data_IF_896234379415
#
_entry.id   IF_896234379415
#
_cell.length_a   1.000
_cell.length_b   1.000
_cell.length_c   1.000
_cell.angle_alpha   90.00
_cell.angle_beta   90.00
_cell.angle_gamma   90.00
#
_symmetry.space_group_name_H-M   'P 1'
#
loop_
_entity.id
_entity.type
_entity.pdbx_description
1 polymer ?
#
# COMPACT_ATOMS: atom_id res chain seq x y z
N UNK A 1 -26.69 -23.09 -7.55
CA UNK A 1 -24.75 -23.16 -7.13
C UNK A 1 -24.82 -22.51 -8.95
N UNK A 2 -23.77 -22.28 -8.89
CA UNK A 2 -23.33 -22.09 -9.94
C UNK A 2 -21.81 -22.16 -10.00
N UNK A 3 -21.21 -23.18 -10.40
CA UNK A 3 -19.96 -23.75 -10.28
C UNK A 3 -19.38 -22.96 -11.65
N UNK A 4 -17.88 -22.16 -11.12
CA UNK A 4 -17.18 -22.19 -12.12
C UNK A 4 -16.45 -22.64 -12.90
N UNK A 5 -15.85 -24.10 -13.53
CA UNK A 5 -15.10 -24.34 -14.26
C UNK A 5 -13.43 -23.92 -14.17
N UNK A 6 -12.54 -24.69 -13.36
CA UNK A 6 -11.56 -24.62 -13.23
C UNK A 6 -10.63 -25.01 -14.79
N UNK A 7 -10.37 -23.67 -15.58
CA UNK A 7 -9.57 -24.06 -16.63
C UNK A 7 -7.79 -24.21 -16.12
N UNK A 8 -7.30 -25.17 -16.44
CA UNK A 8 -5.74 -25.73 -16.17
C UNK A 8 -4.75 -24.71 -17.43
N UNK A 9 -4.51 -23.76 -16.89
CA UNK A 9 -3.16 -23.18 -17.11
C UNK A 9 -1.75 -22.97 -16.15
N UNK A 10 -1.22 -24.10 -16.85
CA UNK A 10 -0.03 -24.69 -16.36
C UNK A 10 0.98 -24.23 -17.15
N UNK A 11 1.81 -22.91 -17.13
CA UNK A 11 2.84 -23.08 -17.42
C UNK A 11 3.84 -21.84 -16.52
N UNK A 12 4.87 -22.67 -15.73
CA UNK A 12 5.66 -22.30 -14.89
C UNK A 12 6.43 -20.94 -14.43
N UNK A 13 5.74 -20.84 -13.06
CA UNK A 13 6.60 -19.84 -12.00
C UNK A 13 7.76 -20.09 -11.98
N UNK A 14 8.75 -19.73 -12.80
CA UNK A 14 10.07 -19.71 -12.33
C UNK A 14 9.99 -18.92 -10.94
N UNK A 15 10.34 -18.92 -9.72
CA UNK A 15 11.01 -19.04 -8.50
C UNK A 15 11.56 -17.33 -8.26
N UNK A 16 10.55 -16.64 -7.79
CA UNK A 16 10.67 -15.40 -7.13
C UNK A 16 9.57 -15.69 -5.74
N UNK A 17 10.35 -15.55 -4.52
CA UNK A 17 9.17 -16.13 -3.65
C UNK A 17 9.40 -14.91 -2.73
N UNK A 18 8.98 -14.29 -3.35
CA UNK A 18 8.35 -12.83 -3.20
C UNK A 18 7.84 -12.13 -4.18
N UNK A 19 6.19 -12.33 -3.88
CA UNK A 19 5.13 -11.98 -4.21
C UNK A 19 5.54 -10.34 -4.18
N UNK A 20 4.85 -9.70 -4.97
CA UNK A 20 5.67 -7.84 -4.41
C UNK A 20 4.21 -7.78 -3.96
N UNK A 21 4.36 -7.25 -2.92
CA UNK A 21 3.19 -6.61 -1.36
C UNK A 21 2.10 -5.27 -2.49
N UNK A 22 2.66 -5.05 -3.05
CA UNK A 22 2.15 -4.37 -4.08
C UNK A 22 1.14 -4.41 -5.17
N UNK A 23 0.93 -5.72 -5.43
CA UNK A 23 0.00 -6.45 -5.91
C UNK A 23 -1.20 -6.99 -5.24
N UNK A 24 -1.09 -7.42 -4.08
CA UNK A 24 -2.09 -7.81 -3.43
C UNK A 24 -2.88 -6.94 -2.91
N UNK A 25 -2.38 -5.72 -2.58
CA UNK A 25 -2.67 -4.40 -2.39
C UNK A 25 -3.80 -3.75 -3.43
N UNK A 26 -3.48 -3.81 -4.69
CA UNK A 26 -4.27 -3.87 -5.99
C UNK A 26 -5.38 -4.61 -6.84
N UNK A 27 -6.06 -5.33 -6.14
CA UNK A 27 -6.94 -6.09 -6.79
C UNK A 27 -7.72 -5.17 -8.04
N UNK A 28 -8.02 -4.28 -7.92
CA UNK A 28 -8.40 -3.42 -9.55
C UNK A 28 -7.55 -2.95 -10.32
N UNK A 29 -5.80 -2.96 -9.85
CA UNK A 29 -4.92 -2.16 -10.29
C UNK A 29 -4.76 -0.80 -10.62
N UNK A 30 -5.72 0.03 -9.04
CA UNK A 30 -5.79 1.59 -9.10
C UNK A 30 -4.93 1.36 -8.08
N UNK A 31 -4.72 2.85 -7.63
CA UNK A 31 -3.74 3.13 -6.40
C UNK A 31 -4.85 3.32 -5.43
N UNK A 32 -4.78 2.86 -4.23
CA UNK A 32 -5.00 2.10 -3.09
C UNK A 32 -4.53 3.25 -1.92
N UNK A 33 -5.85 4.40 -1.85
CA UNK A 33 -5.13 5.63 -0.67
C UNK A 33 -4.97 4.86 0.41
N UNK A 34 -5.15 3.84 0.91
CA UNK A 34 -4.77 3.37 2.06
C UNK A 34 -4.08 2.76 2.17
N UNK A 35 -3.12 1.86 1.25
CA UNK A 35 -2.08 1.49 0.84
C UNK A 35 -1.18 2.53 1.09
N UNK A 36 -0.92 3.51 -0.09
CA UNK A 36 -0.31 4.91 0.51
C UNK A 36 -0.37 5.59 1.31
N UNK A 37 -0.81 6.02 2.64
CA UNK A 37 -1.37 6.15 3.72
C UNK A 37 -0.08 4.86 4.70
N UNK A 38 -0.85 3.80 4.56
CA UNK A 38 -0.49 2.52 5.33
C UNK A 38 1.42 2.66 5.15
N UNK A 39 1.65 3.09 3.98
CA UNK A 39 3.27 3.22 3.48
C UNK A 39 3.97 4.14 4.30
N UNK A 40 3.40 5.58 4.38
CA UNK A 40 4.06 6.88 5.04
C UNK A 40 3.77 6.66 6.42
N UNK A 41 2.85 6.17 7.22
CA UNK A 41 2.89 5.07 8.52
C UNK A 41 4.51 4.15 8.97
N UNK A 42 4.02 3.61 8.04
CA UNK A 42 5.20 2.44 8.12
C UNK A 42 6.19 3.47 8.54
N UNK A 43 6.64 3.99 6.99
CA UNK A 43 8.10 4.85 7.42
C UNK A 43 8.37 5.49 8.76
N UNK A 44 7.32 6.56 8.99
CA UNK A 44 6.90 7.01 10.45
C UNK A 44 7.51 6.36 11.58
N UNK A 45 6.72 5.12 11.97
CA UNK A 45 6.93 4.09 12.71
C UNK A 45 8.51 3.68 12.52
N UNK A 46 9.46 3.18 11.69
CA UNK A 46 10.98 2.70 11.46
C UNK A 46 11.43 4.06 12.01
N UNK A 47 11.33 5.57 11.53
CA UNK A 47 11.81 6.66 11.81
C UNK A 47 11.94 6.83 13.40
N UNK A 48 10.72 7.03 13.89
CA UNK A 48 10.78 6.88 15.60
C UNK A 48 11.56 5.36 16.45
N UNK A 49 11.15 4.30 15.92
CA UNK A 49 11.83 3.37 16.35
C UNK A 49 13.00 3.40 16.40
N UNK A 50 13.66 4.17 15.36
CA UNK A 50 15.40 4.44 15.03
C UNK A 50 15.69 5.55 15.48
N UNK A 51 14.79 6.17 16.31
CA UNK A 51 15.20 7.97 17.39
C UNK A 51 15.80 8.80 16.44
N UNK A 52 14.98 9.05 15.06
CA UNK A 52 15.32 9.51 13.98
C UNK A 52 14.53 11.18 13.89
N UNK A 53 14.48 11.61 14.96
CA UNK A 53 13.19 12.67 14.87
C UNK A 53 13.01 13.67 14.24
N UNK A 54 13.75 14.29 13.36
CA UNK A 54 13.77 15.52 12.35
C UNK A 54 12.91 14.26 10.90
N UNK A 55 13.34 13.29 10.72
CA UNK A 55 12.54 12.45 9.60
C UNK A 55 11.30 12.49 10.24
N UNK A 56 10.89 11.52 11.08
CA UNK A 56 10.09 11.73 12.08
C UNK A 56 8.57 12.48 11.52
N UNK A 57 9.44 14.04 12.41
CA UNK A 57 8.94 15.24 11.70
C UNK A 57 8.26 15.27 10.59
N UNK A 58 9.16 14.97 9.37
CA UNK A 58 9.30 15.27 8.62
C UNK A 58 7.82 14.26 7.78
N UNK A 59 8.30 13.51 8.08
CA UNK A 59 7.23 11.83 7.57
C UNK A 59 5.79 12.50 8.60
N UNK A 60 5.59 12.98 9.29
CA UNK A 60 4.27 13.75 9.83
C UNK A 60 3.26 14.58 8.69
N UNK A 61 4.41 15.12 8.62
CA UNK A 61 4.01 16.84 7.61
C UNK A 61 3.31 15.89 6.74
N UNK A 62 4.38 15.64 6.17
CA UNK A 62 4.00 14.60 4.55
C UNK A 62 2.50 13.67 4.79
N UNK A 63 2.45 12.79 5.93
CA UNK A 63 1.04 12.56 6.20
C UNK A 63 -0.32 13.19 6.59
N UNK A 64 0.00 14.28 7.18
CA UNK A 64 -1.12 15.26 7.39
C UNK A 64 -1.47 16.39 6.04
N UNK A 65 -0.66 16.45 4.62
CA UNK A 65 -0.70 16.82 3.73
C UNK A 65 -1.90 15.57 3.01
N UNK A 66 -1.15 14.70 2.87
CA UNK A 66 -2.17 13.49 2.56
C UNK A 66 -3.17 13.03 2.64
N UNK A 67 -3.89 13.00 4.22
CA UNK A 67 -5.00 12.98 4.61
C UNK A 67 -5.82 14.38 4.51
N UNK A 68 -5.20 15.41 4.62
CA UNK A 68 -5.88 16.91 3.67
C UNK A 68 -6.39 16.63 1.96
N UNK A 69 -5.75 15.96 1.32
CA UNK A 69 -5.70 15.74 0.18
C UNK A 69 -6.80 14.94 0.01
N UNK A 70 -6.52 13.57 1.04
CA UNK A 70 -7.55 12.88 0.77
C UNK A 70 -8.87 13.33 1.48
N UNK A 71 -8.90 13.63 2.14
CA UNK A 71 -9.88 14.66 2.57
C UNK A 71 -11.08 15.18 1.71
N UNK A 72 -10.28 16.12 0.65
CA UNK A 72 -10.95 17.21 -0.14
C UNK A 72 -11.66 16.03 -1.31
N UNK A 73 -10.98 14.94 -1.85
CA UNK A 73 -11.25 13.94 -2.52
C UNK A 73 -12.46 12.98 -2.46
N UNK A 74 -12.55 12.95 -1.08
CA UNK A 74 -13.93 12.65 -0.51
C UNK A 74 -15.61 13.13 -0.86
N UNK A 75 -15.27 14.00 -0.80
CA UNK A 75 -16.33 15.03 -1.27
C UNK A 75 -16.29 15.43 -2.43
N UNK A 76 -16.04 15.25 -3.06
CA UNK A 76 -15.99 14.72 -4.88
C UNK A 76 -16.37 14.30 -5.56
#
# INVERSE_FOLDING_TARGET
MRVIESGKLSIQSTASDVLPHAELDQPSGQPCLDSEEFKIVGDLNEAISQERYKDAADLRDKLDKFRAARNLRKFT
#
